data_IF_124459302501
#
_entry.id   IF_124459302501
#
_cell.length_a   1.000
_cell.length_b   1.000
_cell.length_c   1.000
_cell.angle_alpha   90.00
_cell.angle_beta   90.00
_cell.angle_gamma   90.00
#
_symmetry.space_group_name_H-M   'P 1'
#
loop_
_entity.id
_entity.type
_entity.pdbx_description
1 polymer ?
#
# COMPACT_ATOMS: atom_id res chain seq x y z
N UNK A 1 6.08 3.61 11.66
CA UNK A 1 6.01 2.95 10.12
C UNK A 1 4.80 1.48 9.71
N UNK A 2 4.16 1.67 9.14
CA UNK A 2 2.99 0.42 9.32
C UNK A 2 3.46 -0.09 7.78
N UNK A 3 3.94 -0.95 7.31
CA UNK A 3 4.01 -1.77 6.18
C UNK A 3 4.02 -3.72 6.67
N UNK A 4 2.94 -4.11 4.98
CA UNK A 4 2.63 -5.23 5.43
C UNK A 4 2.11 -5.69 4.05
N UNK A 5 2.69 -6.96 3.76
CA UNK A 5 2.70 -7.46 2.48
C UNK A 5 2.01 -9.03 2.23
N UNK A 6 1.35 -9.20 1.40
CA UNK A 6 0.78 -10.84 0.69
C UNK A 6 0.81 -11.12 -0.49
N UNK A 7 1.36 -12.35 -0.31
CA UNK A 7 1.95 -12.60 -2.12
C UNK A 7 0.48 -13.19 -2.71
N UNK A 8 0.54 -13.46 -3.96
CA UNK A 8 -0.88 -13.40 -4.57
C UNK A 8 -0.53 -14.19 -5.80
N UNK A 9 -0.86 -15.72 -5.53
CA UNK A 9 -0.22 -16.91 -6.02
C UNK A 9 -0.74 -16.79 -7.76
N UNK A 10 -2.60 -16.46 -7.84
CA UNK A 10 -3.16 -16.96 -8.92
C UNK A 10 -4.18 -16.12 -9.52
N UNK A 11 -4.49 -15.94 -10.56
CA UNK A 11 -4.99 -14.75 -11.24
C UNK A 11 -6.33 -14.48 -10.65
N UNK A 12 -6.90 -15.33 -10.23
CA UNK A 12 -8.30 -15.29 -9.62
C UNK A 12 -7.52 -14.72 -8.04
N UNK A 13 -6.50 -15.08 -6.97
CA UNK A 13 -5.98 -14.25 -6.00
C UNK A 13 -5.91 -12.90 -6.34
N UNK A 14 -5.31 -12.47 -7.27
CA UNK A 14 -4.91 -11.12 -7.47
C UNK A 14 -6.35 -10.42 -8.15
N UNK A 15 -7.16 -10.97 -8.82
CA UNK A 15 -8.36 -10.08 -9.25
C UNK A 15 -8.70 -9.37 -8.45
N UNK A 16 -9.40 -10.82 -6.95
CA UNK A 16 -9.62 -10.77 -5.87
C UNK A 16 -9.57 -9.81 -5.38
N UNK A 17 -7.81 -9.57 -4.79
CA UNK A 17 -7.75 -7.97 -4.25
C UNK A 17 -7.72 -7.38 -4.85
N UNK A 18 -7.15 -6.91 -5.92
CA UNK A 18 -7.48 -5.70 -6.81
C UNK A 18 -9.23 -5.38 -6.92
N UNK A 19 -10.01 -5.97 -6.84
CA UNK A 19 -11.48 -5.83 -6.55
C UNK A 19 -12.09 -5.34 -5.29
N UNK A 20 -11.18 -5.54 -4.20
CA UNK A 20 -11.47 -5.42 -3.19
C UNK A 20 -10.94 -3.28 -3.41
N UNK A 21 -9.15 -3.24 -3.28
CA UNK A 21 -8.72 -2.27 -3.45
C UNK A 21 -9.24 -1.14 -4.35
N UNK A 22 -9.97 -1.74 -5.65
CA UNK A 22 -10.96 -0.59 -6.45
C UNK A 22 -12.36 -0.47 -6.33
N UNK A 23 -12.86 -1.15 -4.61
CA UNK A 23 -14.31 -1.05 -4.46
C UNK A 23 -15.13 -1.34 -5.27
N UNK A 24 -14.94 -2.59 -6.30
CA UNK A 24 -15.37 -3.11 -7.16
C UNK A 24 -16.24 -4.37 -6.62
N UNK A 25 -16.29 -4.40 -5.29
CA UNK A 25 -16.68 -5.24 -4.39
C UNK A 25 -17.54 -4.81 -3.16
N UNK A 26 -18.27 -5.27 -2.87
CA UNK A 26 -18.91 -4.77 -0.89
C UNK A 26 -17.36 -4.81 -0.10
N UNK A 27 -17.32 -4.02 0.95
CA UNK A 27 -15.89 -3.73 1.43
C UNK A 27 -16.98 -2.96 2.74
N UNK A 28 -17.23 -3.69 3.82
CA UNK A 28 -17.95 -3.36 4.63
C UNK A 28 -17.30 -2.43 5.76
N UNK A 29 -15.55 -1.82 5.38
CA UNK A 29 -15.05 -0.93 6.58
C UNK A 29 -14.98 -0.10 6.09
N UNK A 30 -15.66 0.36 4.51
CA UNK A 30 -15.46 1.55 3.84
C UNK A 30 -16.41 2.36 4.02
N UNK A 31 -16.53 3.69 3.97
CA UNK A 31 -17.20 4.72 3.81
C UNK A 31 -17.65 4.83 2.74
N UNK A 32 -18.60 4.16 2.45
CA UNK A 32 -19.25 5.03 0.84
C UNK A 32 -19.27 6.58 0.21
N UNK A 33 -19.50 7.52 1.58
CA UNK A 33 -19.78 8.79 1.09
C UNK A 33 -18.25 9.59 0.81
N UNK A 34 -17.27 8.25 1.12
CA UNK A 34 -15.35 8.76 0.90
C UNK A 34 -15.13 8.21 0.28
N UNK A 35 -15.81 7.10 -0.50
CA UNK A 35 -14.93 6.52 -1.84
C UNK A 35 -14.41 7.77 -2.69
N UNK A 36 -15.22 8.44 -3.21
CA UNK A 36 -14.63 9.62 -3.96
C UNK A 36 -13.50 10.54 -3.77
N UNK A 37 -12.44 10.20 -2.59
CA UNK A 37 -11.51 10.54 -2.12
C UNK A 37 -10.17 9.88 -2.21
N UNK A 38 -10.99 8.38 -2.83
CA UNK A 38 -9.84 7.77 -3.06
C UNK A 38 -8.98 8.18 -4.34
N UNK A 39 -7.62 7.84 -4.15
CA UNK A 39 -6.86 7.90 -5.72
C UNK A 39 -6.22 6.81 -6.43
N UNK A 40 -6.72 6.29 -7.35
CA UNK A 40 -5.71 5.34 -8.46
C UNK A 40 -4.84 5.81 -9.04
N UNK A 41 -3.65 5.30 -8.96
CA UNK A 41 -2.33 5.54 -10.12
C UNK A 41 -2.15 4.15 -10.55
N UNK A 42 -1.37 3.85 -12.03
CA UNK A 42 -1.18 3.59 -12.77
C UNK A 42 -2.36 2.08 -13.68
N UNK A 43 -3.57 2.24 -12.96
CA UNK A 43 -4.80 1.84 -13.20
C UNK A 43 -5.49 1.86 -12.43
N UNK A 44 -7.18 1.76 -13.24
CA UNK A 44 -8.46 2.30 -12.81
C UNK A 44 -9.39 1.76 -12.38
N UNK A 45 -8.91 -0.01 -12.73
CA UNK A 45 -9.83 -0.56 -12.73
C UNK A 45 -9.22 -2.18 -12.15
N UNK A 46 -9.75 -3.60 -12.08
CA UNK A 46 -9.71 -4.76 -12.14
C UNK A 46 -9.63 -4.59 -13.69
N UNK A 47 -9.89 -5.08 -14.22
CA UNK A 47 -9.47 -5.45 -15.88
C UNK A 47 -8.50 -4.67 -16.10
N UNK A 48 -8.23 -3.59 -15.92
CA UNK A 48 -7.21 -2.39 -16.31
C UNK A 48 -6.00 -3.47 -16.05
N UNK A 49 -6.05 -3.58 -14.38
CA UNK A 49 -4.94 -3.59 -13.94
C UNK A 49 -4.50 -5.05 -13.67
N UNK A 50 -5.55 -6.20 -14.38
CA UNK A 50 -5.37 -7.64 -14.97
C UNK A 50 -4.85 -7.53 -16.38
N UNK A 51 -5.39 -6.80 -17.29
CA UNK A 51 -4.73 -6.32 -18.65
C UNK A 51 -2.83 -6.47 -18.43
N UNK A 52 -2.50 -5.02 -17.84
CA UNK A 52 -1.14 -5.11 -17.82
C UNK A 52 -0.70 -5.79 -16.71
N UNK A 53 -1.01 -6.76 -15.87
CA UNK A 53 -0.50 -7.82 -15.73
C UNK A 53 0.04 -9.22 -16.68
N UNK A 54 -1.05 -9.08 -17.26
CA UNK A 54 -0.97 -10.42 -18.35
C UNK A 54 0.21 -10.32 -19.28
N UNK A 55 0.68 -8.88 -19.58
CA UNK A 55 1.48 -8.57 -20.47
C UNK A 55 2.93 -8.59 -19.52
N UNK A 56 2.59 -8.01 -18.65
CA UNK A 56 4.26 -8.40 -17.39
C UNK A 56 4.27 -9.70 -17.58
N UNK A 57 3.53 -10.46 -17.62
CA UNK A 57 4.47 -12.20 -16.66
C UNK A 57 4.76 -12.64 -17.85
N UNK A 58 6.18 -13.27 -17.69
CA UNK A 58 6.85 -13.86 -18.52
C UNK A 58 6.38 -15.21 -18.95
N UNK A 59 5.98 -15.69 -20.15
CA UNK A 59 5.56 -16.71 -20.76
C UNK A 59 5.86 -18.33 -20.13
N UNK A 60 7.01 -18.44 -19.88
CA UNK A 60 7.78 -19.47 -18.76
C UNK A 60 7.83 -18.78 -17.25
N UNK A 61 7.13 -19.55 -16.69
CA UNK A 61 7.04 -19.31 -15.30
C UNK A 61 6.29 -20.91 -14.84
N UNK A 62 6.53 -20.66 -13.13
CA UNK A 62 6.01 -21.97 -12.45
C UNK A 62 4.48 -21.96 -12.22
N UNK A 63 3.68 -22.74 -12.27
CA UNK A 63 2.47 -23.12 -11.97
C UNK A 63 2.39 -22.35 -10.63
N UNK A 64 2.67 -22.59 -9.28
CA UNK A 64 2.97 -22.00 -8.48
C UNK A 64 3.47 -20.91 -8.05
N UNK A 65 3.94 -19.75 -9.06
CA UNK A 65 4.54 -18.49 -9.16
C UNK A 65 3.61 -17.58 -8.27
N UNK A 66 4.32 -16.56 -7.50
CA UNK A 66 3.71 -15.70 -7.31
C UNK A 66 3.72 -14.37 -8.12
N UNK A 67 2.26 -14.00 -8.67
CA UNK A 67 2.16 -13.19 -9.45
C UNK A 67 2.43 -11.61 -9.63
N UNK A 68 1.68 -11.66 -8.03
CA UNK A 68 1.80 -10.44 -7.58
C UNK A 68 2.02 -10.57 -5.79
N UNK A 69 2.71 -9.14 -5.69
CA UNK A 69 2.35 -8.80 -4.05
C UNK A 69 1.61 -7.30 -4.13
N UNK A 70 0.58 -8.08 -2.98
CA UNK A 70 0.05 -6.20 -2.52
C UNK A 70 0.95 -6.16 -0.87
N UNK A 71 1.20 -4.97 -1.18
CA UNK A 71 1.34 -4.09 0.22
C UNK A 71 0.14 -3.42 0.65
N UNK A 72 0.15 -2.93 1.97
CA UNK A 72 -0.41 -2.05 2.73
C UNK A 72 0.57 -1.12 3.54
N UNK A 73 1.24 -0.04 3.16
CA UNK A 73 1.71 1.28 3.60
C UNK A 73 0.81 1.85 4.47
N UNK A 74 1.39 2.63 5.91
CA UNK A 74 0.58 3.30 7.19
C UNK A 74 0.91 3.82 7.88
N UNK A 75 0.68 4.68 8.47
CA UNK A 75 1.05 4.95 10.03
C UNK A 75 -0.23 5.00 11.02
N UNK A 76 0.75 5.08 11.98
CA UNK A 76 -0.61 4.90 13.31
C UNK A 76 -1.52 6.18 13.09
N UNK A 77 -2.93 5.74 13.37
CA UNK A 77 -4.24 7.02 13.69
C UNK A 77 -3.62 8.48 14.21
N UNK A 78 -2.93 8.08 15.44
CA UNK A 78 -1.89 9.94 15.97
C UNK A 78 -1.02 10.37 15.00
N UNK A 79 -0.87 10.03 13.91
CA UNK A 79 0.06 10.39 12.74
C UNK A 79 -0.39 10.95 11.68
N UNK A 80 -1.51 10.28 11.71
CA UNK A 80 -2.43 10.55 10.60
C UNK A 80 -3.43 11.99 10.97
N UNK A 81 -3.63 11.81 12.11
CA UNK A 81 -4.25 13.48 12.64
C UNK A 81 -3.74 14.81 13.25
N UNK A 82 -2.08 14.08 13.23
CA UNK A 82 -1.49 15.17 13.38
C UNK A 82 -0.61 15.63 12.46
N UNK A 83 -0.80 15.24 10.98
CA UNK A 83 0.03 15.14 10.05
C UNK A 83 -0.63 16.83 8.96
N UNK A 84 -0.15 17.48 8.76
CA UNK A 84 -0.79 18.10 7.43
C UNK A 84 -0.74 17.92 6.56
N UNK A 85 -1.07 18.31 5.15
CA UNK A 85 -1.17 17.75 3.57
C UNK A 85 0.49 17.34 3.51
N UNK A 86 1.07 18.48 3.35
CA UNK A 86 2.39 18.23 3.06
C UNK A 86 3.01 16.60 3.72
N UNK A 87 3.00 16.32 4.67
CA UNK A 87 3.71 15.73 5.22
C UNK A 87 3.09 14.44 4.58
N UNK A 88 1.29 14.05 4.70
CA UNK A 88 0.50 13.11 3.92
C UNK A 88 1.11 12.89 2.43
N UNK A 89 1.17 13.84 1.48
CA UNK A 89 1.63 13.58 0.75
C UNK A 89 3.11 12.85 0.49
N UNK A 90 4.08 13.59 0.93
CA UNK A 90 5.49 13.16 1.09
C UNK A 90 5.59 11.63 1.90
N UNK A 91 4.46 10.83 2.10
CA UNK A 91 4.11 9.62 2.77
C UNK A 91 4.11 8.71 1.82
N UNK A 92 3.20 9.18 0.70
CA UNK A 92 3.08 8.61 -0.13
C UNK A 92 3.76 8.40 -0.95
N UNK A 93 4.71 9.79 -1.17
CA UNK A 93 5.97 9.96 -2.01
C UNK A 93 7.34 8.94 -1.54
N UNK A 94 7.06 9.14 -0.71
CA UNK A 94 8.16 8.28 -0.62
C UNK A 94 8.27 6.78 0.11
N UNK A 95 6.32 6.01 0.08
CA UNK A 95 6.65 4.88 -0.02
C UNK A 95 6.32 4.63 -1.32
N UNK A 96 5.88 5.35 -2.26
CA UNK A 96 6.13 4.94 -4.00
C UNK A 96 7.36 5.14 -4.20
N UNK A 97 8.54 5.77 -3.75
CA UNK A 97 9.85 5.90 -4.40
C UNK A 97 10.60 4.73 -3.44
N UNK A 98 10.22 3.99 -2.29
CA UNK A 98 10.45 3.15 -1.85
C UNK A 98 10.21 1.58 -2.73
N UNK A 99 9.62 1.51 -3.01
CA UNK A 99 8.56 0.35 -3.91
C UNK A 99 9.00 0.46 -5.47
N UNK A 100 9.30 1.17 -6.01
CA UNK A 100 10.06 2.22 -7.32
C UNK A 100 11.69 1.32 -7.15
N UNK A 101 12.42 1.99 -6.14
CA UNK A 101 13.63 1.13 -6.09
C UNK A 101 14.21 -0.18 -5.79
N UNK A 102 12.63 -0.52 -5.43
CA UNK A 102 13.20 -2.38 -4.94
C UNK A 102 12.72 -2.96 -5.87
N UNK A 103 11.33 -2.82 -6.90
CA UNK A 103 10.95 -3.60 -7.84
C UNK A 103 11.27 -2.96 -9.04
N UNK A 104 11.73 -1.64 -9.19
CA UNK A 104 11.28 -1.30 -10.60
C UNK A 104 9.91 -0.36 -10.76
N UNK A 105 9.96 0.94 -11.09
CA UNK A 105 8.41 1.84 -11.37
C UNK A 105 7.30 0.75 -11.84
N UNK A 106 8.26 0.28 -13.55
CA UNK A 106 7.51 -0.51 -14.61
C UNK A 106 6.81 -1.47 -13.55
N UNK A 107 7.53 -2.38 -12.99
CA UNK A 107 6.80 -3.28 -11.92
C UNK A 107 5.65 -3.52 -10.95
N UNK A 108 5.54 -1.59 -10.84
CA UNK A 108 4.12 -0.83 -9.96
C UNK A 108 2.80 -1.03 -10.88
N UNK A 109 2.65 -2.30 -10.69
CA UNK A 109 0.80 -2.89 -11.35
C UNK A 109 0.08 -1.72 -10.89
N UNK A 110 -0.64 -1.26 -9.83
CA UNK A 110 -1.31 -0.50 -9.09
C UNK A 110 -0.63 0.26 -7.87
N UNK A 111 -1.16 1.56 -7.70
CA UNK A 111 -0.66 2.09 -7.11
C UNK A 111 -2.43 2.96 -6.01
N UNK A 112 -2.88 3.17 -5.10
CA UNK A 112 -3.91 3.43 -4.42
C UNK A 112 -4.11 4.16 -3.21
N UNK A 113 -4.69 5.19 -3.03
CA UNK A 113 -4.60 5.87 -1.58
C UNK A 113 -5.95 5.34 -1.39
N UNK A 114 -6.28 5.09 0.18
CA UNK A 114 -7.48 4.86 0.16
C UNK A 114 -7.51 5.60 1.72
N UNK A 115 -8.61 6.52 1.58
CA UNK A 115 -9.16 7.62 2.51
C UNK A 115 -10.57 7.25 3.05
N UNK A 116 -11.30 6.13 2.34
CA UNK A 116 -12.51 6.15 2.67
C UNK A 116 -12.86 4.97 4.20
N UNK A 117 -11.36 4.37 4.64
CA UNK A 117 -11.16 3.45 5.77
C UNK A 117 -11.27 4.48 6.74
N UNK A 118 -10.85 3.76 8.26
CA UNK A 118 -10.70 4.34 9.47
C UNK A 118 -9.55 5.12 9.54
N UNK A 119 -8.40 4.46 9.00
CA UNK A 119 -7.11 4.62 8.84
C UNK A 119 -6.56 4.92 7.67
N UNK A 120 -5.79 6.01 7.28
CA UNK A 120 -5.75 6.08 5.27
C UNK A 120 -4.06 5.35 5.19
N UNK A 121 -4.48 4.99 4.38
CA UNK A 121 -3.41 4.12 3.72
C UNK A 121 -3.09 3.73 2.00
N UNK A 122 -1.82 3.53 1.83
CA UNK A 122 -1.35 3.28 0.31
C UNK A 122 -1.76 1.87 0.34
N UNK A 123 -2.43 0.89 -0.40
CA UNK A 123 -2.31 -0.07 -1.40
C UNK A 123 -1.67 -0.29 -2.43
N UNK A 124 -0.46 -0.87 -2.54
CA UNK A 124 0.28 -1.05 -3.72
C UNK A 124 -0.21 -2.84 -4.29
N UNK A 125 0.40 -2.64 -5.22
CA UNK A 125 0.62 -3.61 -6.54
C UNK A 125 2.02 -4.39 -7.36
N UNK A 126 2.76 -5.09 -6.93
CA UNK A 126 3.76 -5.04 -7.79
C UNK A 126 3.92 -6.33 -8.34
N UNK A 127 4.75 -6.58 -9.61
CA UNK A 127 4.76 -7.73 -9.99
C UNK A 127 6.16 -8.14 -9.82
N UNK A 128 6.80 -8.94 -9.18
CA UNK A 128 8.19 -9.45 -8.62
C UNK A 128 9.04 -10.15 -9.51
N UNK A 129 9.22 -9.14 -10.71
CA UNK A 129 10.40 -9.80 -11.91
C UNK A 129 11.72 -8.96 -11.42
N UNK A 130 12.30 -9.88 -11.31
CA UNK A 130 13.69 -9.71 -11.48
C UNK A 130 14.34 -9.51 -12.35
N UNK A 131 15.73 -8.16 -12.43
CA UNK A 131 16.48 -7.51 -13.15
C UNK A 131 16.83 -8.62 -14.70
N UNK A 132 16.68 -10.29 -14.59
CA UNK A 132 17.35 -10.80 -15.33
C UNK A 132 15.69 -11.64 -16.41
N UNK A 133 15.00 -11.12 -15.73
CA UNK A 133 13.30 -10.87 -16.22
C UNK A 133 12.56 -12.43 -15.90
N UNK A 134 13.14 -12.72 -14.78
CA UNK A 134 12.36 -13.78 -14.08
C UNK A 134 11.47 -13.59 -12.78
N UNK A 135 10.21 -14.23 -12.88
CA UNK A 135 9.46 -14.31 -12.18
C UNK A 135 9.46 -14.51 -10.59
N UNK A 136 10.07 -13.73 -9.33
CA UNK A 136 10.53 -14.30 -8.52
C UNK A 136 10.06 -13.44 -6.81
N UNK A 137 8.90 -14.32 -6.59
CA UNK A 137 8.66 -13.01 -4.87
C UNK A 137 10.14 -13.32 -4.35
N UNK A 138 10.53 -14.87 -4.22
CA UNK A 138 11.66 -15.02 -2.87
C UNK A 138 12.77 -14.46 -3.37
N UNK A 139 12.96 -13.86 -4.21
CA UNK A 139 14.38 -12.70 -4.64
C UNK A 139 14.25 -11.27 -3.69
N UNK A 140 12.93 -10.88 -2.98
CA UNK A 140 12.32 -9.37 -2.56
C UNK A 140 12.08 -10.14 -1.69
N UNK A 141 10.95 -10.80 -0.86
CA UNK A 141 10.37 -11.13 0.34
C UNK A 141 10.60 -12.80 0.25
N UNK A 142 11.65 -13.72 0.13
CA UNK A 142 11.91 -14.34 0.39
C UNK A 142 11.84 -15.33 1.92
N UNK A 143 12.25 -15.18 2.64
CA UNK A 143 12.84 -15.33 3.95
C UNK A 143 12.25 -14.15 4.84
N UNK A 144 12.44 -14.71 6.06
CA UNK A 144 11.83 -14.09 7.22
C UNK A 144 13.38 -12.61 7.81
N UNK A 145 14.58 -13.00 6.93
CA UNK A 145 15.67 -11.96 7.29
C UNK A 145 15.49 -10.60 5.92
N UNK A 146 14.78 -10.94 5.21
CA UNK A 146 14.32 -10.02 3.73
C UNK A 146 13.52 -9.26 4.24
N UNK A 147 12.68 -10.28 4.78
CA UNK A 147 11.23 -9.00 5.98
C UNK A 147 11.25 -8.66 6.35
N UNK A 148 12.24 -8.70 7.44
CA UNK A 148 12.77 -7.68 8.40
C UNK A 148 13.80 -6.58 8.39
N UNK A 149 14.69 -7.19 6.87
CA UNK A 149 15.14 -5.53 6.30
C UNK A 149 14.67 -4.93 5.44
N UNK A 150 13.12 -5.55 4.53
CA UNK A 150 12.54 -4.86 4.63
C UNK A 150 11.54 -3.13 5.50
N UNK A 151 11.41 -4.01 6.37
CA UNK A 151 10.58 -2.97 7.66
C UNK A 151 11.69 -2.12 7.92
N UNK A 152 12.93 -2.48 8.03
CA UNK A 152 14.13 -1.63 8.36
C UNK A 152 13.99 -0.39 7.37
N UNK A 153 14.35 -0.80 5.80
CA UNK A 153 14.23 -0.29 5.05
C UNK A 153 13.06 0.59 4.66
N UNK A 154 11.98 0.35 5.33
CA UNK A 154 10.90 0.90 4.48
C UNK A 154 11.08 2.17 5.67
N UNK A 155 11.14 1.17 6.81
CA UNK A 155 11.12 2.98 8.02
C UNK A 155 12.18 3.79 7.97
N UNK A 156 13.31 3.71 7.67
CA UNK A 156 14.28 4.58 7.05
C UNK A 156 13.63 5.64 6.16
N UNK A 157 12.67 5.11 4.85
CA UNK A 157 12.59 5.84 3.74
C UNK A 157 11.56 7.33 4.30
N UNK A 158 10.82 6.47 5.52
CA UNK A 158 10.10 7.77 5.95
C UNK A 158 10.24 7.94 7.22
N UNK A 159 11.36 8.13 7.76
CA UNK A 159 12.04 8.28 8.91
C UNK A 159 11.60 9.64 8.99
N UNK A 160 12.26 10.65 8.13
CA UNK A 160 12.31 12.12 8.18
C UNK A 160 11.08 12.79 8.17
N UNK A 161 9.78 11.96 8.56
CA UNK A 161 8.23 12.17 8.50
C UNK A 161 7.77 11.73 9.85
N UNK A 162 9.13 11.61 11.02
CA UNK A 162 8.85 11.12 12.66
C UNK A 162 8.29 9.80 12.21
N UNK A 163 8.53 9.02 11.73
CA UNK A 163 8.05 7.65 11.70
C UNK A 163 8.97 6.18 11.74
N UNK A 164 8.86 6.06 12.59
CA UNK A 164 10.09 4.60 13.04
C UNK A 164 9.66 3.01 12.93
N UNK A 165 10.09 2.64 12.74
CA UNK A 165 9.89 0.83 12.70
C UNK A 165 9.46 0.70 13.93
N UNK A 166 8.46 -0.54 13.94
CA UNK A 166 7.96 -0.96 15.39
C UNK A 166 9.09 -2.42 15.79
N UNK A 167 8.33 -2.65 16.78
CA UNK A 167 9.68 -3.54 17.74
C UNK A 167 10.04 -4.55 17.07
N UNK A 168 11.32 -4.84 16.62
CA UNK A 168 12.52 -6.06 15.92
C UNK A 168 11.85 -7.49 16.80
N UNK A 169 11.94 -8.27 15.78
CA UNK A 169 11.46 -9.72 16.05
C UNK A 169 10.35 -9.77 17.07
N UNK A 170 9.18 -8.62 17.24
CA UNK A 170 7.72 -8.70 17.86
C UNK A 170 7.25 -10.17 17.80
N UNK A 171 6.39 -10.95 18.61
CA UNK A 171 5.52 -11.98 18.09
C UNK A 171 3.88 -11.75 18.37
N UNK A 172 3.83 -10.03 18.20
CA UNK A 172 2.45 -9.29 17.99
C UNK A 172 1.81 -9.63 17.05
N UNK A 173 0.70 -11.03 16.53
CA UNK A 173 -0.09 -10.96 15.57
C UNK A 173 -0.96 -10.21 15.12
N UNK A 174 -1.55 -10.02 13.93
CA UNK A 174 -2.37 -8.97 13.54
C UNK A 174 -3.96 -9.29 14.00
N UNK A 175 -4.24 -8.25 14.69
CA UNK A 175 -5.79 -8.73 15.40
C UNK A 175 -6.17 -7.40 14.25
N UNK A 176 -7.32 -8.02 14.21
CA UNK A 176 -8.48 -7.09 13.62
C UNK A 176 -8.40 -5.47 14.25
N UNK A 177 -8.17 -4.52 13.88
CA UNK A 177 -8.60 -3.22 14.49
C UNK A 177 -9.28 -3.18 15.21
N UNK A 178 -10.89 -3.77 14.95
CA UNK A 178 -11.70 -3.77 15.85
C UNK A 178 -11.63 -4.51 17.53
N UNK A 179 -10.80 -5.89 16.85
CA UNK A 179 -10.22 -6.79 18.03
C UNK A 179 -9.61 -6.22 19.36
N UNK A 180 -8.41 -5.41 18.65
CA UNK A 180 -7.41 -4.55 19.30
C UNK A 180 -8.38 -3.86 20.52
N UNK A 181 -8.50 -2.63 19.80
CA UNK A 181 -9.99 -1.58 20.66
C UNK A 181 -10.53 -2.47 22.12
N UNK A 182 -10.77 -2.98 21.12
CA UNK A 182 -11.95 -3.56 22.33
C UNK A 182 -11.23 -4.50 23.08
N UNK A 183 -10.08 -5.13 23.33
CA UNK A 183 -9.55 -5.92 24.04
C UNK A 183 -8.91 -4.61 24.95
N UNK A 184 -8.82 -3.40 24.80
CA UNK A 184 -7.92 -2.37 25.53
C UNK A 184 -9.27 -1.66 25.73
N UNK A 185 -10.23 -1.84 25.37
CA UNK A 185 -11.67 -1.18 26.31
C UNK A 185 -11.36 0.40 25.79
N UNK A 186 -11.00 0.78 24.83
CA UNK A 186 -10.76 2.20 24.16
C UNK A 186 -11.76 2.06 22.86
N UNK A 187 -12.29 3.13 22.32
CA UNK A 187 -12.83 3.78 21.14
C UNK A 187 -12.29 3.43 20.05
N UNK A 188 -12.37 3.79 19.14
CA UNK A 188 -11.73 3.77 17.90
C UNK A 188 -11.57 5.11 17.48
N UNK A 189 -10.67 5.47 17.55
CA UNK A 189 -10.10 7.00 17.24
C UNK A 189 -11.14 7.30 15.41
N UNK A 190 -11.95 8.38 15.65
CA UNK A 190 -12.17 8.56 14.74
C UNK A 190 -11.18 9.11 13.54
N UNK A 191 -11.42 8.95 12.51
CA UNK A 191 -10.89 9.27 11.18
C UNK A 191 -10.26 10.99 11.39
N UNK A 192 -9.73 11.39 11.29
CA UNK A 192 -9.72 13.20 10.56
C UNK A 192 -10.44 13.55 9.82
N UNK A 193 -11.08 14.59 9.81
CA UNK A 193 -11.86 15.29 8.15
C UNK A 193 -11.07 15.30 7.72
N UNK A 194 -10.95 14.48 6.02
CA UNK A 194 -10.65 14.85 4.75
C UNK A 194 -10.66 16.58 4.83
N UNK A 195 -9.63 17.17 4.89
CA UNK A 195 -9.87 18.82 4.36
C UNK A 195 -9.40 19.50 2.56
N UNK A 196 -10.36 19.77 2.50
CA UNK A 196 -10.22 20.38 0.93
C UNK A 196 -9.15 20.51 0.32
N UNK A 197 -8.01 21.25 1.29
CA UNK A 197 -7.21 20.85 0.85
C UNK A 197 -6.00 20.19 0.84
N UNK A 198 -6.48 18.82 1.68
CA UNK A 198 -6.06 17.64 1.37
C UNK A 198 -6.28 16.86 0.18
N UNK A 199 -6.87 17.14 -0.83
CA UNK A 199 -6.91 16.84 -2.32
C UNK A 199 -6.74 17.60 -2.94
N UNK A 200 -6.42 18.55 -3.13
CA UNK A 200 -5.83 19.60 -4.04
C UNK A 200 -4.74 18.50 -5.10
N UNK A 201 -4.39 18.38 -6.02
CA UNK A 201 -3.19 18.60 -6.65
C UNK A 201 -2.15 19.25 -6.70
N UNK A 202 -1.31 19.05 -6.46
CA UNK A 202 0.11 20.42 -6.56
C UNK A 202 0.40 20.91 -7.77
N UNK A 203 -0.57 20.83 -8.73
CA UNK A 203 -0.16 21.43 -9.97
C UNK A 203 -0.75 22.71 -10.71
N UNK A 204 -1.38 23.17 -9.62
CA UNK A 204 -1.77 24.67 -9.31
C UNK A 204 -0.95 25.16 -8.98
N UNK A 205 0.07 25.47 -8.24
CA UNK A 205 0.82 26.41 -7.84
C UNK A 205 2.13 26.84 -9.29
N UNK A 206 1.70 27.49 -9.58
CA UNK A 206 2.74 28.17 -10.36
C UNK A 206 3.58 29.28 -9.82
N UNK A 207 4.95 29.16 -10.48
CA UNK A 207 5.68 29.99 -10.06
C UNK A 207 5.27 31.64 -9.84
N UNK A 208 4.82 32.23 -8.76
CA UNK A 208 4.35 33.57 -8.59
C UNK A 208 5.63 34.69 -8.80
N UNK A 209 5.66 35.13 -9.83
CA UNK A 209 6.38 36.42 -10.09
C UNK A 209 6.86 37.08 -9.18
#
# INVERSE_FOLDING_TARGET
AIMRCKKLSGMGSVAASLKHCFRERDTPNADPERLRHNMHMAARSTDEAMGKLREKLPESRRKDAVLAIEYVLSASPEWWINADSGRKTDFYQSSMDWLAEKYGRENILVSSIHLDEKTPHMSAFVVPITKDGRLSAKEFIGNRTKMSNDQSSYAEAVKHLGLVRGIEGSKATHKRIKAHYNALGQQIPVPPEIREEDLKPQSEQGPGL
#
